data_IF_614130453693
#
_entry.id   IF_614130453693
#
_cell.length_a   1.000
_cell.length_b   1.000
_cell.length_c   1.000
_cell.angle_alpha   90.00
_cell.angle_beta   90.00
_cell.angle_gamma   90.00
#
_symmetry.space_group_name_H-M   'P 1'
#
loop_
_entity.id
_entity.type
_entity.pdbx_description
1 polymer ?
#
# COMPACT_ATOMS: atom_id res chain seq x y z
N UNK A 1 24.20 7.86 -22.50
CA UNK A 1 23.51 8.63 -21.36
C UNK A 1 23.93 9.19 -20.10
N UNK A 2 23.18 10.17 -20.28
CA UNK A 2 23.61 11.62 -18.25
C UNK A 2 22.90 10.85 -17.48
N UNK A 3 23.35 10.84 -16.05
CA UNK A 3 22.39 10.59 -14.67
C UNK A 3 21.47 11.76 -15.13
N UNK A 4 20.20 11.85 -14.32
CA UNK A 4 19.28 12.83 -14.17
C UNK A 4 18.96 13.59 -15.48
N UNK A 5 18.88 12.94 -16.51
CA UNK A 5 18.64 13.43 -18.02
C UNK A 5 18.32 12.90 -18.78
N UNK A 6 19.27 11.76 -18.83
CA UNK A 6 18.77 10.58 -19.98
C UNK A 6 17.66 9.51 -19.66
N UNK A 7 16.36 9.27 -20.38
CA UNK A 7 15.09 8.81 -19.95
C UNK A 7 14.99 7.68 -21.06
N UNK A 8 15.17 6.16 -20.31
CA UNK A 8 14.62 4.91 -20.65
C UNK A 8 13.16 4.16 -20.79
N UNK A 9 13.03 3.80 -22.07
CA UNK A 9 11.66 3.26 -22.10
C UNK A 9 12.07 1.30 -22.13
N UNK A 10 11.05 0.55 -21.32
CA UNK A 10 11.53 -0.46 -22.15
C UNK A 10 9.80 -1.05 -22.69
N UNK A 11 10.03 -1.38 -23.52
CA UNK A 11 9.17 -1.94 -24.42
C UNK A 11 9.11 -3.66 -24.53
N UNK A 12 7.79 -4.33 -23.87
CA UNK A 12 7.65 -5.76 -24.69
C UNK A 12 6.05 -5.38 -26.05
N UNK A 13 6.98 -6.10 -26.73
CA UNK A 13 6.01 -6.00 -28.10
C UNK A 13 5.47 -4.54 -28.03
N UNK A 14 4.32 -4.15 -28.45
CA UNK A 14 3.76 -2.35 -28.46
C UNK A 14 3.36 -1.91 -27.38
N UNK A 15 3.53 -2.25 -25.98
CA UNK A 15 3.53 -1.86 -24.45
C UNK A 15 4.78 -1.44 -24.40
N UNK A 16 5.19 -0.20 -23.70
CA UNK A 16 5.66 0.85 -22.47
C UNK A 16 5.27 0.05 -21.29
N UNK A 17 6.09 -0.96 -20.87
CA UNK A 17 6.00 -1.50 -19.50
C UNK A 17 6.44 -1.06 -18.44
N UNK A 18 7.59 -0.23 -18.66
CA UNK A 18 8.40 0.93 -18.00
C UNK A 18 9.00 2.01 -18.42
N UNK A 19 9.03 2.98 -17.77
CA UNK A 19 9.12 4.82 -17.96
C UNK A 19 10.17 5.34 -16.90
N UNK A 20 11.66 5.40 -17.53
CA UNK A 20 12.04 6.14 -16.12
C UNK A 20 13.84 6.40 -16.80
N UNK A 21 13.97 7.82 -15.41
CA UNK A 21 15.11 7.86 -15.47
C UNK A 21 16.52 7.51 -14.91
N UNK A 22 17.47 7.92 -15.78
CA UNK A 22 18.93 6.92 -15.73
C UNK A 22 19.24 7.74 -14.09
N UNK A 23 19.56 7.13 -13.47
CA UNK A 23 20.62 7.37 -11.59
C UNK A 23 21.58 7.11 -11.96
N UNK A 24 22.39 5.97 -11.87
CA UNK A 24 23.49 5.47 -12.02
C UNK A 24 24.16 4.54 -13.50
N UNK A 25 25.12 4.66 -13.12
CA UNK A 25 25.68 3.73 -14.57
C UNK A 25 27.22 3.53 -13.84
N UNK A 26 27.53 2.54 -14.31
CA UNK A 26 29.06 1.91 -13.64
C UNK A 26 29.04 1.01 -15.05
N UNK A 27 30.50 1.36 -15.26
CA UNK A 27 31.11 0.94 -16.28
C UNK A 27 32.30 -0.24 -16.27
N UNK A 28 32.87 -1.38 -16.26
CA UNK A 28 33.54 -2.29 -16.12
C UNK A 28 34.59 -1.81 -16.89
N UNK A 29 35.72 -2.78 -16.29
CA UNK A 29 37.63 -2.72 -17.39
C UNK A 29 37.22 -3.01 -18.63
N UNK A 30 36.11 -4.29 -19.09
CA UNK A 30 36.02 -4.51 -20.27
C UNK A 30 35.08 -3.48 -21.24
N UNK A 31 34.27 -2.17 -20.83
CA UNK A 31 33.35 -1.94 -21.20
C UNK A 31 32.47 -1.98 -21.78
N UNK A 32 31.44 -2.81 -20.53
CA UNK A 32 29.96 -3.04 -20.57
C UNK A 32 29.67 -2.43 -19.26
N UNK A 33 27.82 -1.89 -19.63
CA UNK A 33 27.86 -0.85 -18.89
C UNK A 33 26.63 -1.46 -17.88
N UNK A 34 26.68 -1.17 -16.65
CA UNK A 34 25.31 -1.51 -16.04
C UNK A 34 24.86 0.00 -15.71
N UNK A 35 23.23 0.12 -15.96
CA UNK A 35 22.51 1.52 -15.80
C UNK A 35 21.24 1.01 -14.79
N UNK A 36 21.01 1.55 -13.99
CA UNK A 36 20.15 1.88 -13.28
C UNK A 36 19.31 2.81 -13.32
N UNK A 37 18.01 2.58 -13.87
CA UNK A 37 16.63 3.46 -13.93
C UNK A 37 15.67 3.20 -12.95
N UNK A 38 14.94 4.65 -12.46
CA UNK A 38 13.98 5.20 -11.60
C UNK A 38 12.56 5.07 -12.56
N UNK A 39 11.45 5.10 -11.55
CA UNK A 39 10.22 5.61 -12.54
C UNK A 39 10.35 7.39 -11.92
N UNK A 40 9.41 7.75 -13.03
CA UNK A 40 9.17 9.29 -12.80
C UNK A 40 8.68 9.94 -11.68
N UNK A 41 8.24 8.90 -10.95
CA UNK A 41 6.97 9.08 -9.74
C UNK A 41 8.14 9.72 -8.65
N UNK A 42 9.62 9.28 -8.73
CA UNK A 42 10.96 10.47 -8.21
C UNK A 42 10.94 11.60 -8.50
N UNK A 43 10.05 12.50 -9.78
CA UNK A 43 10.16 13.65 -9.47
C UNK A 43 9.32 14.69 -8.37
N UNK A 44 8.84 13.92 -7.70
CA UNK A 44 8.51 14.43 -6.90
C UNK A 44 8.68 14.85 -5.60
N UNK A 45 9.89 13.73 -5.81
CA UNK A 45 11.25 14.55 -4.41
C UNK A 45 12.22 15.43 -4.65
N UNK A 46 11.84 16.08 -6.17
CA UNK A 46 13.33 17.21 -6.46
C UNK A 46 12.32 18.29 -5.78
N UNK A 47 11.26 18.30 -5.32
CA UNK A 47 10.78 19.64 -5.09
C UNK A 47 10.28 19.95 -3.40
N UNK A 48 10.16 21.04 -2.48
CA UNK A 48 9.89 21.22 -1.35
C UNK A 48 8.45 21.62 -1.05
N UNK A 49 7.75 21.33 -0.42
CA UNK A 49 6.19 22.03 0.08
C UNK A 49 6.58 22.98 0.77
N UNK A 50 6.06 24.12 0.67
CA UNK A 50 6.21 25.29 1.98
C UNK A 50 5.92 24.67 3.04
N UNK A 51 6.35 25.98 4.08
CA UNK A 51 4.80 25.79 5.78
C UNK A 51 4.17 26.47 5.09
N UNK A 52 2.57 25.38 5.13
CA UNK A 52 1.68 25.97 4.62
C UNK A 52 0.63 25.00 5.82
N UNK A 53 -0.56 25.69 5.76
CA UNK A 53 -2.09 25.26 6.50
C UNK A 53 -2.71 25.01 5.39
N UNK A 54 -3.65 24.09 5.53
CA UNK A 54 -4.67 23.65 4.61
C UNK A 54 -5.95 23.02 5.18
N UNK A 55 -6.96 23.83 4.79
CA UNK A 55 -8.44 24.08 5.89
C UNK A 55 -9.33 23.65 4.50
N UNK A 56 -10.55 22.58 5.34
CA UNK A 56 -11.80 23.13 3.96
C UNK A 56 -11.19 22.00 2.63
N UNK A 57 -10.43 21.61 2.05
CA UNK A 57 -9.61 21.01 1.48
C UNK A 57 -10.55 19.03 1.04
N UNK A 58 -10.85 19.30 -0.29
CA UNK A 58 -11.00 18.13 -0.86
C UNK A 58 -9.52 17.51 -0.98
N UNK A 59 -9.82 15.89 -1.41
CA UNK A 59 -8.47 15.34 -1.54
C UNK A 59 -7.97 16.05 -3.08
N UNK A 60 -9.02 16.31 -3.89
CA UNK A 60 -8.77 16.58 -5.23
C UNK A 60 -8.12 17.78 -5.13
N UNK A 61 -8.47 18.99 -4.15
CA UNK A 61 -7.38 20.56 -4.17
C UNK A 61 -6.21 20.20 -3.25
N UNK A 62 -6.71 19.49 -2.52
CA UNK A 62 -5.33 18.99 -1.29
C UNK A 62 -3.98 18.88 -2.95
N UNK A 63 -4.24 17.54 -3.38
CA UNK A 63 -3.48 17.65 -4.59
C UNK A 63 -2.88 18.47 -5.35
N UNK A 64 -4.02 19.27 -5.78
CA UNK A 64 -3.57 20.35 -6.96
C UNK A 64 -3.14 20.97 -6.27
N UNK A 65 -2.87 21.55 -4.85
CA UNK A 65 -2.22 22.63 -4.28
C UNK A 65 -0.67 22.16 -3.80
N UNK A 66 -0.34 20.55 -4.05
CA UNK A 66 0.87 20.25 -3.84
C UNK A 66 1.46 20.02 -5.05
N UNK A 67 0.65 20.09 -5.85
CA UNK A 67 1.44 19.44 -7.61
C UNK A 67 2.19 21.27 -7.96
N UNK A 68 1.08 21.77 -8.06
CA UNK A 68 1.01 23.29 -8.25
C UNK A 68 2.72 24.23 -7.66
N UNK A 69 2.53 23.39 -6.15
CA UNK A 69 4.09 23.84 -5.61
C UNK A 69 5.16 23.22 -6.11
N UNK A 70 4.94 21.70 -6.58
CA UNK A 70 5.89 21.54 -7.57
C UNK A 70 6.64 22.04 -8.59
N UNK A 71 5.08 21.71 -9.27
CA UNK A 71 5.84 22.45 -10.39
C UNK A 71 6.18 23.88 -10.71
N UNK A 72 6.32 24.58 -10.06
CA UNK A 72 6.66 25.75 -9.85
C UNK A 72 8.17 26.26 -9.56
N UNK A 73 8.75 24.25 -8.92
CA UNK A 73 10.49 24.82 -8.49
C UNK A 73 11.08 23.69 -9.57
N UNK A 74 10.28 22.98 -10.72
CA UNK A 74 11.22 22.14 -11.19
C UNK A 74 11.34 22.21 -13.33
N UNK A 75 11.88 21.94 -13.78
CA UNK A 75 12.19 22.14 -15.09
C UNK A 75 10.59 21.16 -15.69
N UNK A 76 10.77 22.23 -16.96
CA UNK A 76 9.07 22.20 -17.78
C UNK A 76 8.39 20.22 -17.96
N UNK A 77 9.38 19.93 -17.92
CA UNK A 77 9.67 17.82 -18.46
C UNK A 77 9.35 17.25 -17.18
N UNK A 78 9.34 17.79 -15.76
CA UNK A 78 9.22 17.37 -14.67
C UNK A 78 7.61 17.82 -14.28
N UNK A 79 7.55 18.37 -14.70
CA UNK A 79 5.83 18.98 -14.22
C UNK A 79 5.19 17.68 -14.52
N UNK A 80 4.03 17.37 -13.69
CA UNK A 80 2.91 16.99 -13.20
C UNK A 80 1.35 17.52 -13.25
N UNK A 81 0.90 16.96 -13.89
CA UNK A 81 -0.63 17.22 -14.25
C UNK A 81 -1.53 16.58 -12.73
N UNK A 82 -2.52 17.24 -12.56
CA UNK A 82 -3.42 16.17 -11.94
C UNK A 82 -4.22 15.16 -12.60
N UNK A 83 -4.71 14.66 -12.35
CA UNK A 83 -5.32 12.92 -12.71
C UNK A 83 -6.72 12.90 -12.11
N UNK A 84 -6.90 11.64 -11.92
CA UNK A 84 -8.17 11.50 -11.53
C UNK A 84 -8.32 11.08 -10.17
N UNK A 85 -8.92 11.89 -9.27
CA UNK A 85 -8.75 11.69 -7.83
C UNK A 85 -10.32 11.08 -7.22
N UNK A 86 -10.22 9.83 -6.59
CA UNK A 86 -11.32 9.16 -6.43
C UNK A 86 -11.17 8.45 -4.67
N UNK A 87 -10.01 8.91 -4.25
CA UNK A 87 -10.04 8.78 -2.72
C UNK A 87 -10.76 10.18 -1.97
N UNK A 88 -11.74 9.86 -1.54
CA UNK A 88 -12.34 11.05 -0.79
C UNK A 88 -12.75 11.20 0.64
N UNK A 89 -12.45 11.86 1.39
CA UNK A 89 -12.56 12.39 3.03
C UNK A 89 -13.84 11.76 3.16
N UNK A 90 -14.81 11.45 3.88
CA UNK A 90 -16.06 11.61 4.58
C UNK A 90 -17.09 12.86 4.71
N UNK A 91 -16.49 13.97 5.17
CA UNK A 91 -16.55 15.10 4.31
C UNK A 91 -16.21 16.14 4.01
N UNK A 92 -15.21 15.72 3.58
CA UNK A 92 -14.16 16.36 2.17
C UNK A 92 -13.46 17.81 2.84
N UNK A 93 -13.58 17.66 4.22
CA UNK A 93 -12.95 18.87 4.74
C UNK A 93 -11.62 18.37 5.20
N UNK A 94 -10.37 18.44 4.62
CA UNK A 94 -9.08 17.53 5.37
C UNK A 94 -8.63 19.15 5.91
N UNK A 95 -7.90 18.87 7.07
CA UNK A 95 -7.38 19.75 7.64
C UNK A 95 -5.67 19.05 7.89
N UNK A 96 -5.13 19.55 7.42
CA UNK A 96 -3.49 19.19 6.89
C UNK A 96 -2.48 20.77 7.13
N UNK A 97 -1.03 20.01 7.24
CA UNK A 97 -0.01 21.00 7.11
C UNK A 97 0.91 20.63 6.08
N UNK A 98 1.93 21.41 5.63
CA UNK A 98 2.73 21.20 4.86
C UNK A 98 4.24 21.99 5.93
N UNK A 99 5.30 21.13 5.72
CA UNK A 99 6.49 21.55 6.58
C UNK A 99 7.96 21.54 6.30
N UNK A 100 8.37 21.85 4.93
CA UNK A 100 9.58 21.50 4.65
C UNK A 100 9.95 20.32 4.27
N UNK A 101 9.32 19.38 3.84
CA UNK A 101 9.10 18.37 3.34
C UNK A 101 9.05 18.49 1.78
N UNK A 102 9.64 16.51 1.36
CA UNK A 102 9.41 17.07 -0.25
C UNK A 102 8.06 16.73 -0.69
N UNK A 103 7.58 17.21 -1.72
CA UNK A 103 6.08 16.83 -2.44
C UNK A 103 5.85 15.48 -2.07
N UNK A 104 6.97 14.42 -2.68
CA UNK A 104 6.48 13.01 -2.31
C UNK A 104 5.94 12.53 -0.91
N UNK A 105 7.17 13.26 0.10
CA UNK A 105 6.84 13.05 1.63
C UNK A 105 5.48 13.62 1.55
N UNK A 106 5.25 14.66 1.15
CA UNK A 106 4.26 15.19 1.61
C UNK A 106 2.60 14.21 0.81
N UNK A 107 2.28 13.91 -0.48
CA UNK A 107 1.59 13.19 -0.98
C UNK A 107 1.36 11.68 0.51
N UNK A 108 2.14 10.99 0.48
CA UNK A 108 2.45 9.48 0.67
C UNK A 108 1.98 10.07 2.16
N UNK A 109 2.48 11.11 3.29
CA UNK A 109 2.02 11.07 4.40
C UNK A 109 1.04 11.77 4.74
N UNK A 110 0.71 12.73 4.00
CA UNK A 110 -0.65 13.80 3.88
C UNK A 110 -1.84 13.02 3.47
N UNK A 111 -2.16 12.32 2.75
CA UNK A 111 -2.67 11.96 2.03
C UNK A 111 -2.89 10.16 2.00
N UNK A 112 -1.77 9.16 1.41
CA UNK A 112 -1.64 7.92 1.10
C UNK A 112 -2.32 7.25 2.78
N UNK A 113 -1.65 7.27 3.72
CA UNK A 113 -1.20 7.37 4.91
C UNK A 113 -2.18 7.77 5.51
N UNK A 114 -3.08 8.48 5.48
CA UNK A 114 -4.15 9.10 6.59
C UNK A 114 -5.24 8.63 5.94
N UNK A 115 -5.84 8.56 4.58
CA UNK A 115 -6.93 8.45 4.13
C UNK A 115 -6.82 7.22 3.46
N UNK A 116 -5.46 6.50 3.08
CA UNK A 116 -5.71 5.12 2.24
C UNK A 116 -5.44 5.48 0.58
N UNK A 117 -5.92 4.09 -0.34
CA UNK A 117 -5.76 4.80 -1.67
C UNK A 117 -3.98 4.72 -2.57
N UNK A 118 -3.92 4.59 -3.55
CA UNK A 118 -2.68 4.56 -4.27
C UNK A 118 -2.71 5.56 -5.75
N UNK A 119 -1.48 5.90 -5.43
CA UNK A 119 -1.01 7.06 -6.38
C UNK A 119 -0.20 6.23 -7.31
N UNK A 120 -0.83 6.76 -8.85
CA UNK A 120 -0.30 6.27 -10.01
C UNK A 120 -0.09 7.42 -10.70
N UNK A 121 1.88 7.40 -11.39
CA UNK A 121 1.74 8.32 -12.62
C UNK A 121 1.28 7.55 -13.94
N UNK A 122 0.77 8.23 -15.05
CA UNK A 122 0.40 8.56 -16.21
C UNK A 122 0.87 8.88 -17.25
N UNK A 123 1.57 8.67 -18.11
CA UNK A 123 1.87 9.64 -19.25
C UNK A 123 1.09 9.34 -20.33
N UNK A 124 0.61 10.14 -20.65
CA UNK A 124 -0.54 10.58 -22.30
C UNK A 124 -0.31 11.85 -22.70
N UNK A 125 -0.35 11.78 -24.05
CA UNK A 125 0.38 12.69 -25.12
C UNK A 125 1.67 13.45 -24.72
N UNK A 126 2.65 12.65 -24.22
CA UNK A 126 3.69 13.18 -23.48
C UNK A 126 4.00 14.10 -22.33
N UNK A 127 2.82 13.90 -21.69
CA UNK A 127 2.21 14.52 -20.16
C UNK A 127 1.93 13.64 -18.98
N UNK A 128 2.70 14.48 -18.32
CA UNK A 128 2.61 13.39 -16.90
C UNK A 128 1.68 13.56 -15.86
N UNK A 129 0.49 13.00 -15.69
CA UNK A 129 -0.56 12.94 -14.87
C UNK A 129 -0.49 11.78 -13.98
N UNK A 130 -0.69 12.63 -12.41
CA UNK A 130 -0.73 11.95 -10.87
C UNK A 130 -2.28 11.63 -10.90
N UNK A 131 -2.54 10.24 -11.04
CA UNK A 131 -3.56 9.74 -10.22
C UNK A 131 -3.89 9.54 -8.59
N UNK A 132 -4.92 9.76 -7.98
CA UNK A 132 -4.95 9.15 -6.63
C UNK A 132 -5.84 8.57 -6.08
N UNK A 133 -6.34 6.93 -6.26
CA UNK A 133 -7.21 5.92 -6.90
C UNK A 133 -7.84 5.40 -5.51
N UNK A 134 -8.62 4.97 -5.59
CA UNK A 134 -9.28 3.79 -4.15
C UNK A 134 -8.63 2.42 -4.91
N UNK A 135 -8.59 1.58 -4.42
CA UNK A 135 -8.09 -0.21 -4.93
C UNK A 135 -8.56 -0.02 -6.45
N UNK A 136 -10.51 -0.29 -5.69
CA UNK A 136 -11.45 -1.03 -7.20
C UNK A 136 -10.87 0.49 -8.28
N UNK A 137 -10.16 1.16 -8.44
CA UNK A 137 -10.12 1.89 -9.61
C UNK A 137 -8.24 1.66 -9.81
N UNK A 138 -7.27 1.31 -9.55
CA UNK A 138 -5.91 0.79 -9.55
C UNK A 138 -5.61 0.16 -11.00
N UNK A 139 -6.17 -0.93 -11.53
CA UNK A 139 -6.10 -1.83 -12.31
C UNK A 139 -7.68 -2.75 -12.90
N UNK A 140 -7.46 -3.64 -13.30
CA UNK A 140 -8.55 -4.75 -13.85
C UNK A 140 -9.00 -5.29 -12.43
N UNK A 141 -10.01 -5.99 -12.22
CA UNK A 141 -9.94 -7.39 -11.76
C UNK A 141 -9.83 -8.38 -12.10
N UNK A 142 -9.08 -9.33 -11.87
CA UNK A 142 -8.82 -10.68 -12.72
C UNK A 142 -10.20 -11.64 -12.42
N UNK A 143 -10.39 -11.89 -14.04
CA UNK A 143 -11.56 -12.69 -13.92
C UNK A 143 -11.38 -13.99 -12.73
N UNK A 144 -10.12 -14.48 -12.92
CA UNK A 144 -9.74 -15.11 -12.28
C UNK A 144 -9.59 -15.68 -10.54
N UNK A 145 -9.51 -16.12 -9.95
CA UNK A 145 -9.75 -16.07 -8.38
C UNK A 145 -8.27 -17.06 -8.37
N UNK A 146 -7.10 -16.82 -7.12
CA UNK A 146 -6.44 -18.16 -6.64
C UNK A 146 -6.97 -18.56 -5.36
N UNK A 147 -7.21 -19.70 -5.35
CA UNK A 147 -7.67 -21.05 -4.26
C UNK A 147 -6.15 -21.35 -3.51
N UNK A 148 -5.62 -21.19 -2.10
CA UNK A 148 -4.80 -21.15 -1.83
C UNK A 148 -4.86 -22.78 -0.81
N UNK A 149 -4.22 -23.94 -1.45
CA UNK A 149 -4.08 -24.90 -0.44
C UNK A 149 -2.84 -24.06 0.61
N UNK A 150 -3.05 -25.13 1.85
CA UNK A 150 -2.05 -25.31 2.91
C UNK A 150 -0.62 -25.10 2.56
N UNK A 151 -0.21 -25.37 1.22
CA UNK A 151 1.08 -25.54 0.83
C UNK A 151 1.80 -24.08 -0.09
N UNK A 152 0.86 -23.61 -0.55
CA UNK A 152 0.93 -22.07 -1.07
C UNK A 152 0.83 -21.08 -0.15
N UNK A 153 -0.19 -20.87 0.83
CA UNK A 153 -0.06 -20.11 2.09
C UNK A 153 1.08 -20.10 2.57
N UNK A 154 1.45 -21.26 2.83
CA UNK A 154 3.11 -21.75 3.76
C UNK A 154 4.27 -21.09 2.85
N UNK A 155 4.41 -20.74 1.26
CA UNK A 155 4.85 -20.33 0.68
C UNK A 155 4.59 -19.03 0.24
N UNK A 156 3.58 -18.08 0.97
CA UNK A 156 3.37 -16.56 1.72
C UNK A 156 4.52 -16.76 2.93
N UNK A 157 5.93 -16.99 2.52
CA UNK A 157 6.58 -17.82 3.29
C UNK A 157 7.15 -17.35 4.29
N UNK A 158 6.39 -16.29 4.89
CA UNK A 158 6.62 -15.83 6.50
C UNK A 158 5.43 -15.04 6.82
N UNK A 159 4.33 -15.83 7.00
CA UNK A 159 3.16 -15.04 7.92
C UNK A 159 4.02 -15.32 9.13
N UNK A 160 4.53 -14.43 9.94
CA UNK A 160 4.95 -13.93 11.12
C UNK A 160 3.09 -14.42 12.18
N UNK A 161 3.72 -15.32 12.54
CA UNK A 161 2.13 -15.22 13.92
C UNK A 161 1.66 -13.77 13.82
N UNK A 162 2.05 -12.69 14.35
CA UNK A 162 2.13 -11.18 14.10
C UNK A 162 1.54 -11.17 13.30
N UNK A 163 1.96 -11.19 11.93
CA UNK A 163 0.71 -10.56 11.25
C UNK A 163 -0.86 -10.85 10.53
N UNK A 164 -1.19 -11.75 11.69
CA UNK A 164 -2.47 -12.19 10.85
C UNK A 164 -3.15 -11.91 12.79
N UNK A 165 -4.07 -10.95 12.37
CA UNK A 165 -5.09 -10.99 14.04
C UNK A 165 -6.36 -12.31 14.14
N UNK A 166 -5.81 -13.06 14.95
CA UNK A 166 -7.05 -13.91 15.56
C UNK A 166 -8.10 -13.59 16.26
N UNK A 167 -7.73 -12.56 17.16
CA UNK A 167 -8.27 -11.88 18.45
C UNK A 167 -8.39 -10.52 18.16
N UNK A 168 -9.36 -9.60 18.66
CA UNK A 168 -9.96 -8.34 18.93
C UNK A 168 -10.31 -8.16 20.27
N UNK A 169 -9.28 -7.04 20.94
CA UNK A 169 -10.22 -6.58 22.02
C UNK A 169 -10.78 -5.05 21.51
N UNK A 170 -12.09 -4.81 21.36
CA UNK A 170 -12.82 -3.64 20.72
C UNK A 170 -12.88 -2.52 21.91
N UNK A 171 -12.31 -1.06 21.99
CA UNK A 171 -12.43 -0.52 23.20
C UNK A 171 -13.47 1.05 22.21
N UNK A 172 -14.41 1.33 22.84
CA UNK A 172 -15.31 2.23 22.53
C UNK A 172 -15.11 3.86 23.02
N UNK A 173 -15.93 4.67 23.17
CA UNK A 173 -15.89 6.04 23.55
C UNK A 173 -15.35 5.75 25.01
N UNK A 174 -14.53 6.63 25.45
CA UNK A 174 -13.97 6.87 26.49
C UNK A 174 -15.05 7.59 27.72
N UNK A 175 -15.24 6.74 28.86
CA UNK A 175 -15.97 7.01 29.52
C UNK A 175 -15.26 7.72 30.22
N UNK A 176 -16.51 9.07 31.16
CA UNK A 176 -16.10 10.12 32.45
C UNK A 176 -16.22 9.66 33.42
N UNK A 177 -14.91 9.09 33.95
CA UNK A 177 -15.11 9.14 35.55
C UNK A 177 -15.50 10.03 36.23
N UNK A 178 -16.96 9.55 36.95
CA UNK A 178 -17.63 10.50 37.96
C UNK A 178 -16.85 10.67 39.06
N UNK A 179 -16.13 9.81 39.74
CA UNK A 179 -15.17 9.30 40.78
C UNK A 179 -13.87 9.82 40.39
N UNK A 180 -13.22 10.70 40.32
CA UNK A 180 -12.09 10.81 40.06
C UNK A 180 -11.12 11.64 40.68
N UNK A 181 -10.76 10.72 42.09
CA UNK A 181 -9.47 11.26 43.08
C UNK A 181 -8.50 10.69 42.81
N UNK A 182 -8.67 9.53 42.40
CA UNK A 182 -7.39 8.12 42.31
C UNK A 182 -7.32 7.50 40.95
N UNK A 183 -8.13 7.32 40.05
CA UNK A 183 -8.04 6.83 39.03
C UNK A 183 -7.51 7.07 37.68
N UNK A 184 -6.40 6.72 37.83
CA UNK A 184 -5.21 7.41 36.68
C UNK A 184 -5.73 6.32 35.48
N UNK A 185 -5.94 5.79 35.21
CA UNK A 185 -6.89 4.35 34.54
C UNK A 185 -7.72 5.47 33.86
N UNK A 186 -8.30 5.22 32.72
CA UNK A 186 -9.17 5.33 31.44
C UNK A 186 -10.18 4.30 31.55
N UNK A 187 -11.28 4.81 31.91
CA UNK A 187 -12.49 3.47 31.25
C UNK A 187 -13.21 3.91 29.75
N UNK A 188 -12.96 2.83 28.93
CA UNK A 188 -13.62 3.01 28.13
C UNK A 188 -15.25 1.91 27.50
N UNK A 189 -16.06 1.96 26.89
CA UNK A 189 -17.05 1.22 26.38
C UNK A 189 -16.77 0.11 26.11
N UNK A 190 -16.93 -1.06 26.39
CA UNK A 190 -16.56 -2.48 26.12
C UNK A 190 -17.50 -3.81 25.71
N UNK A 191 -17.16 -4.64 25.63
CA UNK A 191 -18.30 -5.95 25.00
C UNK A 191 -18.48 -7.21 26.03
N UNK A 192 -17.75 -6.84 27.43
CA UNK A 192 -17.54 -7.86 28.01
C UNK A 192 -18.99 -8.17 28.90
N UNK A 193 -20.17 -7.33 29.04
CA UNK A 193 -21.57 -7.25 29.75
C UNK A 193 -22.31 -7.87 28.38
N UNK A 194 -21.80 -8.55 27.25
CA UNK A 194 -22.78 -8.58 26.30
C UNK A 194 -22.09 -10.19 25.43
N UNK A 195 -20.74 -10.17 26.12
CA UNK A 195 -20.41 -11.24 25.28
C UNK A 195 -19.61 -12.32 26.65
N UNK A 196 -20.26 -12.89 27.61
CA UNK A 196 -20.44 -13.64 28.63
C UNK A 196 -18.74 -13.37 29.66
N UNK A 197 -18.69 -12.45 29.78
CA UNK A 197 -17.73 -11.58 30.79
C UNK A 197 -16.19 -11.92 29.78
N UNK A 198 -16.40 -12.12 28.68
CA UNK A 198 -15.09 -11.88 27.57
C UNK A 198 -14.75 -10.19 26.83
N UNK A 199 -14.00 -9.69 26.98
CA UNK A 199 -14.03 -8.22 26.66
C UNK A 199 -13.01 -8.49 25.04
N UNK A 200 -13.28 -9.51 23.95
CA UNK A 200 -12.60 -9.80 23.32
C UNK A 200 -13.38 -10.70 22.03
N UNK A 201 -13.63 -10.74 20.66
CA UNK A 201 -14.20 -11.43 19.76
C UNK A 201 -12.74 -12.46 19.37
N UNK A 202 -13.32 -13.36 18.21
CA UNK A 202 -11.68 -14.43 17.77
C UNK A 202 -12.74 -15.24 16.64
N UNK A 203 -11.65 -15.07 15.92
CA UNK A 203 -11.50 -15.82 14.57
C UNK A 203 -11.00 -17.40 15.06
N UNK A 204 -11.92 -18.46 15.21
CA UNK A 204 -12.23 -19.64 15.26
C UNK A 204 -10.79 -20.74 14.57
N UNK A 205 -11.45 -20.36 13.04
CA UNK A 205 -10.83 -21.12 11.83
C UNK A 205 -8.85 -20.42 11.95
N UNK A 206 -8.97 -19.11 12.33
CA UNK A 206 -7.54 -18.60 12.03
C UNK A 206 -6.96 -19.15 13.57
N UNK A 207 -7.67 -18.91 14.54
CA UNK A 207 -7.05 -18.99 15.83
C UNK A 207 -6.36 -20.67 16.12
N UNK A 208 -7.14 -21.39 15.29
CA UNK A 208 -6.89 -23.44 14.85
C UNK A 208 -4.95 -23.04 14.39
N UNK A 209 -5.41 -22.57 13.70
CA UNK A 209 -3.71 -22.52 12.61
C UNK A 209 -2.96 -21.68 13.04
N UNK A 210 -3.25 -20.49 13.30
CA UNK A 210 -1.83 -19.34 13.82
C UNK A 210 -2.03 -18.95 15.20
N UNK A 211 -2.79 -19.31 16.19
CA UNK A 211 -2.47 -19.32 17.39
C UNK A 211 -3.31 -18.00 17.55
N UNK A 212 -3.36 -17.51 18.82
CA UNK A 212 -3.62 -16.42 19.55
C UNK A 212 -2.94 -15.05 19.49
N UNK A 213 -3.34 -14.22 18.69
CA UNK A 213 -2.76 -12.95 18.10
C UNK A 213 -4.08 -11.93 18.44
N UNK A 214 -3.46 -10.94 19.26
CA UNK A 214 -4.50 -10.27 19.61
C UNK A 214 -4.39 -8.85 19.69
N UNK A 215 -5.46 -7.83 18.91
CA UNK A 215 -5.24 -7.02 18.64
C UNK A 215 -6.40 -5.63 19.60
N UNK A 216 -5.99 -4.75 19.75
CA UNK A 216 -6.78 -3.71 20.79
C UNK A 216 -7.00 -2.87 19.54
N UNK A 217 -8.29 -2.52 19.52
CA UNK A 217 -8.77 -1.42 18.15
C UNK A 217 -9.99 -0.76 18.68
N UNK A 218 -9.23 0.41 18.53
CA UNK A 218 -10.27 2.09 18.99
C UNK A 218 -11.73 2.35 18.29
N UNK A 219 -12.73 2.88 19.01
CA UNK A 219 -13.73 2.86 18.26
C UNK A 219 -14.33 3.64 18.70
N UNK A 220 -13.40 5.47 18.85
CA UNK A 220 -14.31 6.22 19.57
C UNK A 220 -15.16 7.07 19.90
N UNK A 221 -16.03 6.80 18.77
CA UNK A 221 -17.09 7.32 18.29
C UNK A 221 -18.22 6.40 18.28
N UNK A 222 -18.15 5.38 19.34
CA UNK A 222 -19.23 4.13 19.75
C UNK A 222 -19.62 4.06 20.84
N UNK A 223 -20.32 4.27 21.24
CA UNK A 223 -21.05 4.24 22.85
C UNK A 223 -22.03 3.24 23.44
N UNK A 224 -22.30 2.39 22.43
CA UNK A 224 -23.19 1.05 22.85
C UNK A 224 -22.24 -0.34 22.50
N UNK A 225 -22.64 -0.97 22.91
CA UNK A 225 -21.65 -2.16 23.43
C UNK A 225 -21.94 -3.45 21.95
N UNK A 226 -23.38 -3.28 21.57
CA UNK A 226 -24.13 -4.52 20.68
C UNK A 226 -23.13 -3.69 19.19
N UNK A 227 -23.33 -2.36 19.71
CA UNK A 227 -22.97 -1.81 17.86
C UNK A 227 -21.38 -1.50 17.89
N UNK A 228 -20.44 -1.84 18.95
CA UNK A 228 -19.40 -2.17 19.23
C UNK A 228 -18.75 -2.98 18.85
N UNK A 229 -19.52 -4.45 19.33
CA UNK A 229 -19.26 -5.89 19.54
C UNK A 229 -19.50 -5.89 17.56
N UNK A 230 -20.52 -5.73 17.01
CA UNK A 230 -20.84 -5.56 15.19
C UNK A 230 -19.76 -5.18 14.18
N UNK A 231 -19.31 -3.88 14.83
CA UNK A 231 -18.33 -3.09 14.43
C UNK A 231 -17.03 -4.07 14.51
N UNK A 232 -16.46 -4.30 15.35
CA UNK A 232 -15.23 -4.95 15.75
C UNK A 232 -15.33 -6.67 14.86
N UNK A 233 -16.42 -7.45 14.69
CA UNK A 233 -16.68 -8.79 13.89
C UNK A 233 -16.10 -8.34 12.46
N UNK A 234 -17.20 -7.21 12.02
CA UNK A 234 -16.75 -6.60 11.05
C UNK A 234 -15.34 -6.44 10.33
N UNK A 235 -14.73 -5.48 11.62
CA UNK A 235 -13.10 -5.38 12.00
C UNK A 235 -12.52 -6.55 12.02
N UNK A 236 -12.45 -7.49 12.35
CA UNK A 236 -11.69 -8.61 12.44
C UNK A 236 -11.29 -9.07 10.84
N UNK A 237 -13.07 -9.36 10.66
CA UNK A 237 -13.38 -9.73 9.07
C UNK A 237 -12.19 -9.33 8.27
N UNK A 238 -12.19 -8.36 8.21
CA UNK A 238 -12.06 -6.90 7.15
C UNK A 238 -10.10 -6.97 6.89
N UNK A 239 -9.76 -7.22 7.98
CA UNK A 239 -8.43 -6.80 8.59
C UNK A 239 -7.69 -7.63 8.70
N UNK A 240 -8.08 -8.93 9.35
CA UNK A 240 -7.53 -10.25 9.84
C UNK A 240 -5.97 -10.66 9.11
N UNK A 241 -6.15 -10.05 7.54
CA UNK A 241 -5.06 -10.77 6.74
C UNK A 241 -4.58 -9.20 6.57
N UNK A 242 -4.49 -8.33 7.21
CA UNK A 242 -4.30 -6.64 6.37
C UNK A 242 -2.57 -6.54 6.58
N UNK A 243 -1.78 -7.09 7.11
CA UNK A 243 -0.52 -7.46 7.12
C UNK A 243 -0.03 -8.61 5.79
N UNK A 244 -0.95 -9.32 5.01
CA UNK A 244 -0.20 -10.72 4.53
C UNK A 244 0.55 -10.13 3.35
N UNK A 245 1.44 -10.33 2.65
CA UNK A 245 2.37 -10.25 1.51
C UNK A 245 2.51 -12.07 0.88
N UNK A 246 1.85 -12.12 -0.41
CA UNK A 246 2.15 -13.10 -1.33
C UNK A 246 2.59 -13.06 -2.08
N UNK A 247 4.02 -13.80 -2.25
CA UNK A 247 4.70 -13.60 -3.54
C UNK A 247 4.72 -14.72 -4.30
N UNK A 248 4.40 -14.46 -5.72
CA UNK A 248 4.05 -15.65 -6.70
C UNK A 248 4.92 -15.67 -7.73
N UNK A 249 5.78 -16.83 -8.23
CA UNK A 249 6.43 -16.88 -9.35
C UNK A 249 5.50 -17.34 -10.44
N UNK A 250 6.12 -17.27 -11.58
CA UNK A 250 5.16 -17.29 -13.18
C UNK A 250 4.97 -19.09 -13.05
N UNK A 251 5.86 -19.77 -12.73
CA UNK A 251 5.40 -21.49 -12.23
C UNK A 251 4.09 -21.37 -10.78
N UNK A 252 4.45 -20.77 -10.00
CA UNK A 252 3.19 -20.78 -8.91
C UNK A 252 1.73 -20.28 -9.98
N UNK A 253 1.79 -19.03 -10.94
CA UNK A 253 0.84 -18.75 -11.82
C UNK A 253 0.21 -19.80 -12.36
N UNK A 254 1.12 -20.45 -13.39
CA UNK A 254 0.34 -21.27 -14.42
C UNK A 254 0.12 -22.54 -13.43
N UNK A 255 0.66 -23.17 -12.48
CA UNK A 255 -0.07 -24.22 -11.78
C UNK A 255 -1.57 -23.57 -11.17
N UNK A 256 -1.74 -22.19 -10.88
CA UNK A 256 -3.00 -21.89 -10.20
C UNK A 256 -3.73 -22.00 -11.62
N UNK A 257 -3.75 -21.60 -12.86
CA UNK A 257 -4.32 -21.69 -14.44
C UNK A 257 -4.35 -20.08 -14.38
N UNK A 258 -3.50 -19.01 -13.61
CA UNK A 258 -3.27 -17.94 -14.35
C UNK A 258 -1.91 -17.56 -15.25
N UNK A 259 -2.44 -16.63 -16.53
CA UNK A 259 -1.30 -16.87 -16.99
C UNK A 259 -0.72 -15.72 -17.22
N UNK A 260 0.14 -15.14 -16.40
CA UNK A 260 1.74 -14.53 -15.68
C UNK A 260 0.99 -13.41 -16.85
N UNK A 261 1.60 -13.21 -18.11
CA UNK A 261 1.43 -12.32 -18.88
C UNK A 261 0.21 -11.40 -18.95
N UNK A 262 -0.93 -11.55 -18.62
CA UNK A 262 -2.09 -10.86 -18.58
C UNK A 262 -2.56 -9.99 -16.93
N UNK A 263 -1.38 -10.57 -16.09
CA UNK A 263 -1.15 -9.87 -14.87
C UNK A 263 -0.45 -8.50 -14.68
N UNK A 264 -0.66 -7.08 -14.65
CA UNK A 264 -0.15 -6.42 -14.35
C UNK A 264 -0.14 -5.75 -13.20
N UNK A 265 1.23 -5.07 -12.14
CA UNK A 265 1.30 -4.04 -11.09
C UNK A 265 -0.02 -3.07 -11.34
N UNK A 266 -0.57 -2.87 -10.02
CA UNK A 266 -2.17 -2.43 -9.89
C UNK A 266 -3.48 -3.37 -10.07
N UNK A 267 -3.58 -4.34 -10.54
CA UNK A 267 -4.57 -5.53 -11.04
C UNK A 267 -4.69 -6.12 -9.53
N UNK A 268 -5.97 -6.24 -9.42
CA UNK A 268 -6.47 -6.69 -8.46
C UNK A 268 -6.88 -8.21 -8.39
N UNK A 269 -6.72 -9.25 -7.50
CA UNK A 269 -6.68 -10.87 -7.27
C UNK A 269 -7.37 -11.16 -6.30
N UNK A 270 -8.32 -11.94 -6.70
CA UNK A 270 -8.56 -12.57 -5.42
C UNK A 270 -8.68 -13.34 -4.25
N UNK A 271 -8.05 -13.45 -3.37
CA UNK A 271 -7.52 -14.84 -2.94
C UNK A 271 -8.71 -15.58 -1.92
N UNK A 272 -8.42 -16.85 -2.29
CA UNK A 272 -9.20 -18.00 -1.36
C UNK A 272 -8.79 -18.53 -0.60
N UNK A 273 -8.94 -19.05 1.27
CA UNK A 273 -8.33 -19.73 2.03
C UNK A 273 -9.16 -19.75 2.44
N UNK A 274 -10.51 -20.87 2.55
CA UNK A 274 -11.38 -21.12 3.60
C UNK A 274 -11.45 -21.93 4.23
N UNK A 275 -10.16 -22.49 4.40
CA UNK A 275 -9.44 -23.44 5.58
C UNK A 275 -8.99 -22.68 6.92
N UNK A 276 -8.51 -21.18 6.82
CA UNK A 276 -8.30 -20.15 7.47
C UNK A 276 -9.44 -18.88 7.70
N UNK A 277 -10.73 -19.04 7.03
CA UNK A 277 -11.24 -18.11 6.74
C UNK A 277 -11.08 -16.50 5.94
N UNK A 278 -10.21 -17.02 5.07
CA UNK A 278 -9.47 -15.78 4.00
C UNK A 278 -10.27 -15.93 2.42
N UNK A 279 -11.46 -14.90 3.05
CA UNK A 279 -11.67 -14.53 1.65
C UNK A 279 -11.31 -12.91 1.07
N UNK A 280 -10.64 -12.89 -0.13
CA UNK A 280 -10.18 -11.00 -0.15
C UNK A 280 -9.10 -10.49 -1.56
N UNK A 281 -9.57 -9.80 -1.68
CA UNK A 281 -8.67 -8.62 -2.96
C UNK A 281 -7.49 -8.79 -2.35
N UNK A 282 -6.67 -8.65 -2.97
CA UNK A 282 -5.14 -8.21 -2.96
C UNK A 282 -5.11 -7.53 -4.25
N UNK A 283 -4.22 -6.26 -4.18
CA UNK A 283 -3.84 -5.54 -5.49
C UNK A 283 -2.38 -6.30 -5.39
N UNK A 284 -1.88 -6.43 -7.61
CA UNK A 284 -0.63 -6.75 -7.42
C UNK A 284 0.62 -5.11 -6.86
N UNK A 285 1.02 -5.09 -5.97
CA UNK A 285 1.76 -4.04 -5.55
C UNK A 285 3.27 -4.06 -6.11
N UNK A 286 3.87 -5.31 -6.64
CA UNK A 286 5.16 -5.42 -7.12
C UNK A 286 5.23 -6.80 -8.20
N UNK A 287 6.02 -6.38 -9.09
CA UNK A 287 5.71 -7.12 -10.38
C UNK A 287 7.29 -7.05 -11.06
N UNK A 288 8.18 -8.47 -10.88
CA UNK A 288 9.82 -8.48 -11.04
C UNK A 288 9.73 -9.37 -12.62
N UNK A 289 10.32 -8.29 -13.74
CA UNK A 289 10.17 -9.09 -14.80
C UNK A 289 11.88 -9.22 -15.43
N UNK A 290 11.71 -10.55 -15.60
CA UNK A 290 13.37 -10.46 -16.30
C UNK A 290 13.55 -10.44 -17.63
N UNK A 291 13.60 -9.19 -18.08
CA UNK A 291 14.22 -9.55 -19.62
C UNK A 291 14.58 -10.65 -20.58
N UNK A 292 15.74 -10.97 -19.66
CA UNK A 292 16.27 -12.36 -20.70
C UNK A 292 15.62 -13.42 -20.02
N UNK A 293 14.38 -13.89 -19.06
CA UNK A 293 13.99 -15.11 -18.89
C UNK A 293 12.70 -14.74 -18.66
N UNK A 294 11.47 -14.03 -19.10
CA UNK A 294 10.74 -13.68 -18.74
C UNK A 294 10.04 -14.77 -18.07
N UNK A 295 10.26 -16.41 -18.26
CA UNK A 295 9.53 -17.37 -17.52
C UNK A 295 9.71 -16.90 -16.18
N UNK A 296 10.84 -16.65 -15.18
CA UNK A 296 10.97 -16.22 -13.82
C UNK A 296 10.18 -15.51 -13.50
N UNK A 297 9.21 -14.55 -13.83
CA UNK A 297 8.50 -13.57 -13.64
C UNK A 297 7.90 -13.58 -12.16
N UNK A 298 8.00 -12.90 -11.35
CA UNK A 298 7.43 -12.63 -9.52
C UNK A 298 6.62 -11.83 -9.73
N UNK A 299 5.38 -11.84 -9.21
CA UNK A 299 4.62 -10.67 -8.67
C UNK A 299 4.47 -11.04 -7.01
N UNK A 300 4.10 -9.83 -6.26
CA UNK A 300 3.71 -9.69 -4.58
C UNK A 300 2.17 -9.39 -4.82
N UNK A 301 1.63 -9.93 -3.97
CA UNK A 301 -0.17 -9.33 -3.32
C UNK A 301 0.07 -8.98 -2.28
N UNK A 302 -0.19 -7.76 -2.20
CA UNK A 302 -0.03 -7.44 -0.31
C UNK A 302 -1.95 -5.64 -0.75
N UNK A 303 -2.22 -6.16 1.12
CA UNK A 303 -3.08 -5.25 1.41
C UNK A 303 -2.90 -4.11 1.69
N UNK A 304 -1.57 -4.26 2.19
CA UNK A 304 -0.75 -2.54 2.30
C UNK A 304 0.80 -2.83 1.87
N UNK A 305 1.04 -1.68 0.91
CA UNK A 305 2.21 -1.44 0.25
C UNK A 305 2.99 -1.22 2.18
N UNK A 306 3.97 -2.28 2.96
CA UNK A 306 5.03 -1.85 4.13
C UNK A 306 5.20 0.00 3.61
N UNK A 307 5.48 0.21 5.38
CA UNK A 307 6.25 1.90 5.28
C UNK A 307 6.76 2.33 4.47
N UNK A 308 6.95 1.84 3.33
CA UNK A 308 8.26 1.46 2.73
C UNK A 308 8.18 2.35 1.08
N UNK A 309 6.92 2.22 0.52
CA UNK A 309 7.44 3.56 -0.67
C UNK A 309 8.44 4.50 -0.90
N UNK A 310 8.14 5.51 0.59
CA UNK A 310 9.23 6.72 1.08
C UNK A 310 10.95 6.20 0.94
N UNK A 311 10.92 5.13 1.89
CA UNK A 311 12.11 4.79 2.22
C UNK A 311 12.73 3.64 1.26
N UNK A 312 11.47 3.23 -0.09
CA UNK A 312 12.21 2.21 -1.21
C UNK A 312 12.50 3.56 -2.20
N UNK A 313 12.33 4.33 -1.94
CA UNK A 313 13.18 5.36 -2.46
C UNK A 313 14.76 5.32 -2.61
N UNK A 314 14.75 5.49 -1.52
CA UNK A 314 16.06 5.50 -0.89
C UNK A 314 16.72 3.92 -0.88
N UNK A 315 15.91 3.37 -0.58
CA UNK A 315 16.53 1.72 -0.21
C UNK A 315 16.29 0.94 -1.98
N UNK A 316 15.27 1.22 -2.71
CA UNK A 316 15.46 0.51 -4.16
C UNK A 316 17.57 0.84 -4.77
N UNK A 317 17.88 2.36 -4.11
CA UNK A 317 19.13 2.52 -4.64
C UNK A 317 20.44 1.66 -4.04
N UNK A 318 19.81 1.51 -2.14
CA UNK A 318 20.65 0.75 -1.68
C UNK A 318 20.70 -0.98 -2.16
N UNK A 319 19.24 -1.37 -1.76
CA UNK A 319 19.11 -3.08 -2.26
C UNK A 319 19.73 -3.40 -3.36
N UNK A 320 19.60 -2.64 -4.44
CA UNK A 320 20.38 -3.21 -5.62
C UNK A 320 21.80 -3.29 -5.53
N UNK A 321 22.50 -2.85 -4.81
CA UNK A 321 23.98 -2.75 -4.31
C UNK A 321 24.34 -4.18 -3.67
N UNK A 322 23.25 -5.01 -3.12
CA UNK A 322 23.68 -6.05 -2.10
C UNK A 322 23.25 -7.51 -3.07
N UNK A 323 22.15 -7.13 -3.90
CA UNK A 323 22.33 -8.15 -5.36
C UNK A 323 23.81 -7.99 -5.97
N UNK A 324 24.88 -7.55 -5.93
CA UNK A 324 25.90 -6.95 -6.76
C UNK A 324 27.23 -7.82 -5.55
N UNK A 325 26.98 -8.49 -4.72
CA UNK A 325 28.14 -9.26 -3.54
C UNK A 325 27.26 -10.84 -4.00
N UNK A 326 27.25 -11.33 -4.92
CA UNK A 326 27.49 -13.37 -5.12
C UNK A 326 27.78 -13.02 -6.40
#
# INVERSE_FOLDING_TARGET
MKNRKSIVSVWRDDEEIFFGEVREQVKDLYGSKKVTCVGLLTYLADSIQPQKEYHDQSSYQLLEKLLQAHNSQVDDYKKIRIGFVTVSDSNDSLYRFTNFETTLEAIMGKMVEKLGGYVRLRKEDGKLYLDYLRLEEMGKATSQHISFGLNLLEYAENLSAEDVTTAVIPLGKELENENSENEVLKKHVDITSINNGKNYIVSREAQKTFGWVCKVVNFNNVTVPTNLMRKAVKWLQDNQFEHVEISLSAVDLSELGLYYATIECGDRVRCLAPQFGMDRVFPVVKQTIPIQKPGEVRIVLASRISKGYVQNVSHAVQTLKEETVE
#
